data_IF_359558600967
#
_entry.id   IF_359558600967
#
_cell.length_a   1.000
_cell.length_b   1.000
_cell.length_c   1.000
_cell.angle_alpha   90.00
_cell.angle_beta   90.00
_cell.angle_gamma   90.00
#
_symmetry.space_group_name_H-M   'P 1'
#
loop_
_entity.id
_entity.type
_entity.pdbx_description
1 polymer ?
#
# COMPACT_ATOMS: atom_id res chain seq x y z
N UNK A 1 -15.54 6.11 21.72
CA UNK A 1 -15.92 7.34 20.05
C UNK A 1 -15.89 6.65 18.90
N UNK A 2 -16.78 7.14 17.91
CA UNK A 2 -16.99 6.41 16.37
C UNK A 2 -15.96 6.51 15.81
N UNK A 3 -15.67 5.35 15.05
CA UNK A 3 -14.13 5.38 14.19
C UNK A 3 -14.00 6.64 13.16
N UNK A 4 -12.64 7.36 13.10
CA UNK A 4 -12.61 8.21 12.40
C UNK A 4 -12.67 7.83 10.95
N UNK A 5 -12.64 6.73 10.89
CA UNK A 5 -12.67 6.38 9.10
C UNK A 5 -14.22 6.77 8.81
N UNK A 6 -15.00 6.47 9.60
CA UNK A 6 -16.97 6.35 9.51
C UNK A 6 -16.72 7.75 9.33
N UNK A 7 -16.36 8.71 9.81
CA UNK A 7 -17.02 10.22 9.17
C UNK A 7 -16.10 10.81 8.17
N UNK A 8 -14.83 10.37 7.61
CA UNK A 8 -14.35 10.22 6.27
C UNK A 8 -14.88 9.80 4.93
N UNK A 9 -15.31 8.50 5.24
CA UNK A 9 -15.56 7.92 3.87
C UNK A 9 -17.09 7.63 3.79
N UNK A 10 -18.03 7.38 4.88
CA UNK A 10 -19.44 7.17 4.98
C UNK A 10 -19.26 5.75 5.03
N UNK A 11 -18.28 4.84 5.24
CA UNK A 11 -18.82 4.01 5.22
C UNK A 11 -18.26 2.75 6.48
N UNK A 12 -18.10 1.52 6.94
CA UNK A 12 -17.67 0.85 8.09
C UNK A 12 -16.17 0.37 7.93
N UNK A 13 -15.40 0.21 8.72
CA UNK A 13 -14.02 -1.04 8.38
C UNK A 13 -14.30 -1.84 8.16
N UNK A 14 -13.76 -2.61 7.40
CA UNK A 14 -13.81 -4.19 7.12
C UNK A 14 -13.91 -4.58 8.57
N UNK A 15 -14.59 -5.75 9.17
CA UNK A 15 -14.63 -6.19 10.55
C UNK A 15 -13.28 -6.72 11.74
N UNK A 16 -12.43 -7.88 10.34
CA UNK A 16 -10.90 -7.92 10.79
C UNK A 16 -10.05 -6.76 11.17
N UNK A 17 -9.98 -5.62 10.35
CA UNK A 17 -9.51 -4.51 10.74
C UNK A 17 -9.90 -3.57 11.99
N UNK A 18 -11.58 -3.18 11.91
CA UNK A 18 -12.21 -2.49 12.53
C UNK A 18 -11.81 -3.11 14.25
N UNK A 19 -11.54 -4.42 14.93
CA UNK A 19 -10.61 -4.64 15.73
C UNK A 19 -9.56 -4.74 16.18
N UNK A 20 -8.99 -4.06 14.97
CA UNK A 20 -7.27 -3.84 15.51
C UNK A 20 -7.41 -2.27 15.63
N UNK A 21 -8.34 -1.95 14.94
CA UNK A 21 -8.29 -0.18 15.19
C UNK A 21 -9.11 0.30 16.10
N UNK A 22 -9.88 -0.34 16.36
CA UNK A 22 -10.58 0.09 17.85
C UNK A 22 -9.76 1.09 18.58
N UNK A 23 -10.30 1.90 19.22
CA UNK A 23 -10.09 3.16 19.97
C UNK A 23 -8.79 3.77 19.43
N UNK A 24 -8.45 3.96 18.24
CA UNK A 24 -7.40 4.70 17.50
C UNK A 24 -7.76 5.88 17.20
N UNK A 25 -7.20 6.95 17.19
CA UNK A 25 -7.47 8.38 16.33
C UNK A 25 -7.35 7.87 15.30
N UNK A 26 -7.52 9.03 14.21
CA UNK A 26 -7.27 9.31 12.60
C UNK A 26 -5.94 9.15 12.81
N UNK A 27 -5.04 10.22 13.69
CA UNK A 27 -4.01 10.07 12.89
C UNK A 27 -2.87 8.62 13.90
N UNK A 28 -2.89 8.06 15.04
CA UNK A 28 -2.57 6.72 15.22
C UNK A 28 -3.13 5.57 14.35
N UNK A 29 -4.32 5.70 13.92
CA UNK A 29 -4.52 4.75 12.60
C UNK A 29 -3.55 5.03 11.46
N UNK A 30 -3.15 6.21 10.77
CA UNK A 30 -2.36 5.93 9.63
C UNK A 30 -1.02 5.98 10.09
N UNK A 31 -0.45 6.48 11.19
CA UNK A 31 0.73 6.41 11.48
C UNK A 31 1.18 4.82 11.80
N UNK A 32 -0.20 4.08 12.17
CA UNK A 32 0.39 2.58 12.44
C UNK A 32 -0.13 1.77 10.98
N UNK A 33 -0.84 2.17 9.75
CA UNK A 33 -1.23 1.28 9.36
C UNK A 33 -0.90 1.46 7.69
N UNK A 34 -0.30 2.98 7.52
CA UNK A 34 0.11 3.32 6.20
C UNK A 34 1.61 4.64 6.97
N UNK A 35 2.47 3.63 7.26
CA UNK A 35 3.87 4.30 7.97
C UNK A 35 4.49 5.30 6.61
N UNK A 36 4.71 6.52 6.80
CA UNK A 36 5.59 7.56 6.29
C UNK A 36 7.32 6.76 6.61
N UNK A 37 7.35 5.93 6.09
CA UNK A 37 8.91 5.53 5.75
C UNK A 37 9.16 5.73 4.77
N UNK A 38 10.87 6.06 4.30
CA UNK A 38 11.16 5.77 3.50
C UNK A 38 12.32 4.65 2.80
N UNK A 39 11.50 3.53 3.44
CA UNK A 39 12.09 2.17 3.50
C UNK A 39 11.85 1.96 1.80
N UNK A 40 10.66 1.76 1.55
CA UNK A 40 10.06 1.50 -0.01
C UNK A 40 9.51 2.60 -0.60
N UNK A 41 10.10 3.45 -1.07
CA UNK A 41 10.14 4.48 -1.95
C UNK A 41 9.43 4.13 -3.49
N UNK A 42 8.27 4.16 -4.21
CA UNK A 42 8.41 4.45 -5.58
C UNK A 42 8.49 5.51 -6.27
N UNK A 43 9.60 5.50 -6.79
CA UNK A 43 10.10 6.65 -7.75
C UNK A 43 9.26 6.95 -8.79
N UNK A 44 9.23 6.28 -9.38
CA UNK A 44 8.34 6.10 -10.39
C UNK A 44 7.56 4.72 -11.04
N UNK A 45 6.43 4.61 -12.14
CA UNK A 45 5.75 3.77 -12.27
C UNK A 45 4.85 3.98 -14.35
N UNK A 46 5.78 3.17 -14.86
CA UNK A 46 5.30 3.54 -15.85
C UNK A 46 4.19 2.47 -16.49
N UNK A 47 3.25 2.56 -16.95
CA UNK A 47 2.20 1.53 -17.54
C UNK A 47 1.93 0.94 -19.26
N UNK A 48 2.06 0.11 -19.95
CA UNK A 48 2.15 0.45 -20.98
C UNK A 48 1.28 -0.63 -21.84
N UNK A 49 0.05 -0.82 -22.18
CA UNK A 49 -0.88 -1.74 -22.46
C UNK A 49 -0.21 -2.85 -23.68
N UNK A 50 -0.13 -3.77 -23.07
CA UNK A 50 0.31 -4.96 -24.66
C UNK A 50 -0.83 -5.49 -25.13
N UNK A 51 -2.00 -5.35 -25.09
CA UNK A 51 -3.72 -5.68 -25.59
C UNK A 51 -3.93 -7.01 -24.67
N UNK A 52 -5.13 -7.56 -24.77
CA UNK A 52 -5.47 -8.67 -23.95
C UNK A 52 -5.84 -8.76 -22.64
N UNK A 53 -5.78 -7.63 -22.11
CA UNK A 53 -5.93 -7.45 -20.76
C UNK A 53 -4.60 -7.13 -20.18
N UNK A 54 -2.82 -7.24 -21.03
CA UNK A 54 -1.96 -7.43 -20.42
C UNK A 54 -1.40 -5.82 -20.74
N UNK A 55 -0.24 -5.27 -19.48
CA UNK A 55 0.38 -4.50 -19.10
C UNK A 55 1.57 -4.75 -18.88
N UNK A 56 2.33 -4.13 -19.40
CA UNK A 56 4.22 -4.18 -19.99
C UNK A 56 3.98 -2.77 -18.15
N UNK A 57 4.86 -3.54 -17.41
CA UNK A 57 4.82 -2.27 -16.52
C UNK A 57 6.61 -2.47 -15.98
N UNK A 58 6.78 -0.73 -16.16
CA UNK A 58 8.22 -0.41 -15.71
C UNK A 58 7.96 -0.14 -14.29
N UNK A 59 9.04 -0.55 -13.46
CA UNK A 59 9.16 0.95 -11.51
C UNK A 59 10.55 1.03 -11.23
N UNK A 60 10.72 2.33 -10.96
CA UNK A 60 11.94 2.45 -9.59
C UNK A 60 11.06 2.25 -8.77
N UNK A 61 12.34 1.27 -7.83
CA UNK A 61 11.79 1.33 -6.37
C UNK A 61 13.08 1.45 -5.93
N UNK A 62 13.26 2.49 -5.17
CA UNK A 62 13.96 3.08 -3.87
C UNK A 62 13.94 2.21 -2.74
N UNK A 63 15.00 1.53 -1.95
CA UNK A 63 14.70 0.78 -0.81
C UNK A 63 15.99 1.74 -0.10
N UNK A 64 15.90 1.91 1.52
CA UNK A 64 16.69 1.99 2.10
C UNK A 64 17.26 1.03 3.27
N UNK A 65 18.01 0.52 3.68
CA UNK A 65 18.46 -0.18 4.46
C UNK A 65 18.56 0.35 5.94
N UNK A 66 17.91 0.05 6.98
CA UNK A 66 17.50 0.06 8.21
C UNK A 66 18.66 0.11 8.41
N UNK A 67 19.99 -0.54 8.52
CA UNK A 67 21.57 -0.59 8.97
C UNK A 67 22.52 0.57 8.20
N UNK A 68 21.95 1.23 7.57
CA UNK A 68 23.16 2.04 6.51
C UNK A 68 21.91 3.47 6.33
N UNK A 69 21.54 4.34 7.66
CA UNK A 69 20.74 5.28 7.47
C UNK A 69 22.10 6.10 5.97
N UNK A 70 21.09 6.46 4.68
CA UNK A 70 21.55 7.52 3.80
C UNK A 70 21.38 7.08 2.37
N UNK A 71 21.68 6.30 2.52
CA UNK A 71 21.68 5.60 0.97
C UNK A 71 20.72 4.43 0.69
N UNK A 72 20.20 4.91 -0.86
CA UNK A 72 18.69 4.00 -1.23
C UNK A 72 19.69 3.44 -2.31
N UNK A 73 19.21 2.11 -2.61
CA UNK A 73 19.14 1.23 -3.87
C UNK A 73 18.22 1.60 -4.33
N UNK A 74 18.56 2.07 -5.53
CA UNK A 74 17.18 1.99 -6.88
C UNK A 74 17.19 0.51 -7.39
N UNK A 75 15.92 0.31 -7.45
CA UNK A 75 15.90 -0.86 -8.60
C UNK A 75 14.83 -0.66 -9.38
N UNK A 76 15.50 -0.81 -10.82
CA UNK A 76 14.90 -0.85 -11.80
C UNK A 76 14.38 -2.45 -12.30
N UNK A 77 12.82 -2.15 -12.32
CA UNK A 77 11.76 -3.64 -12.01
C UNK A 77 11.12 -3.54 -13.53
N UNK A 78 10.73 -4.51 -14.07
CA UNK A 78 9.80 -4.91 -15.23
C UNK A 78 8.87 -5.99 -15.40
N UNK A 79 7.99 -6.29 -15.56
CA UNK A 79 7.04 -7.26 -15.67
C UNK A 79 5.96 -7.01 -16.36
N UNK A 80 4.96 -7.99 -17.16
CA UNK A 80 4.00 -7.89 -17.78
C UNK A 80 2.76 -8.61 -16.76
N UNK A 81 1.51 -7.63 -16.24
CA UNK A 81 0.65 -8.62 -15.59
C UNK A 81 -0.69 -8.03 -15.96
N UNK A 82 -1.56 -8.32 -15.47
CA UNK A 82 -3.43 -8.26 -15.46
C UNK A 82 -3.48 -7.00 -14.73
N UNK A 83 -2.93 -6.39 -13.72
CA UNK A 83 -3.04 -5.13 -12.94
C UNK A 83 -1.79 -4.80 -11.90
N UNK A 84 -2.19 -3.68 -11.53
CA UNK A 84 -1.12 -2.45 -10.87
C UNK A 84 -0.54 -3.65 -9.85
N UNK A 85 -1.32 -4.06 -8.93
CA UNK A 85 -1.35 -4.74 -7.52
C UNK A 85 -0.82 -6.13 -8.20
N UNK A 86 -1.20 -6.74 -8.65
CA UNK A 86 -0.08 -8.59 -9.19
C UNK A 86 1.33 -8.03 -9.58
N UNK A 87 1.05 -6.57 -10.87
CA UNK A 87 2.92 -6.11 -11.17
C UNK A 87 3.41 -5.92 -10.02
N UNK A 88 3.04 -5.44 -9.21
CA UNK A 88 4.14 -4.55 -8.02
C UNK A 88 4.39 -5.52 -6.77
N UNK A 89 3.39 -6.62 -6.24
CA UNK A 89 3.56 -7.41 -5.65
C UNK A 89 4.77 -8.58 -6.38
N UNK A 90 4.38 -8.63 -7.26
CA UNK A 90 5.67 -9.62 -8.21
C UNK A 90 7.12 -8.81 -8.05
N UNK A 91 6.99 -7.59 -8.57
CA UNK A 91 8.18 -6.84 -8.10
C UNK A 91 8.72 -6.44 -6.76
N UNK A 92 7.88 -6.20 -6.11
CA UNK A 92 8.47 -6.16 -4.14
C UNK A 92 9.08 -8.13 -4.10
N UNK A 93 7.97 -8.83 -4.17
CA UNK A 93 9.00 -10.32 -4.61
C UNK A 93 10.36 -10.37 -5.27
N UNK A 94 10.84 -9.92 -5.98
CA UNK A 94 11.75 -9.93 -6.83
C UNK A 94 13.19 -9.01 -5.66
N UNK A 95 13.05 -8.57 -5.20
CA UNK A 95 13.68 -7.79 -4.32
C UNK A 95 13.69 -8.29 -3.06
N UNK A 96 13.23 -9.41 -2.73
CA UNK A 96 13.19 -9.79 -1.54
C UNK A 96 12.19 -9.44 -0.55
N UNK A 97 11.04 -8.39 -0.49
CA UNK A 97 10.11 -8.11 -0.07
C UNK A 97 8.75 -8.48 -0.27
N UNK A 98 8.67 -9.78 -0.62
CA UNK A 98 7.37 -10.25 -0.71
C UNK A 98 6.14 -9.55 -0.12
N UNK A 99 5.21 -9.75 -0.56
CA UNK A 99 3.64 -9.40 0.00
C UNK A 99 2.66 -10.03 -0.65
N UNK A 100 2.06 -10.90 -0.15
CA UNK A 100 0.81 -11.55 -0.32
C UNK A 100 -0.53 -10.70 0.09
N UNK A 101 -1.68 -10.86 -0.92
CA UNK A 101 -2.93 -9.76 -0.47
C UNK A 101 -4.02 -11.11 -0.15
N UNK A 102 -4.75 -11.05 1.16
CA UNK A 102 -5.52 -11.82 1.41
C UNK A 102 -6.87 -11.20 1.37
N UNK A 103 -7.03 -9.94 1.78
CA UNK A 103 -8.23 -8.98 1.71
C UNK A 103 -8.05 -7.62 1.16
N UNK A 104 -8.84 -7.26 0.48
CA UNK A 104 -8.69 -6.14 -0.71
C UNK A 104 -9.91 -5.28 -0.31
N UNK A 105 -10.19 -4.00 0.15
CA UNK A 105 -11.11 -2.68 -0.01
C UNK A 105 -10.57 -1.56 -0.22
N UNK A 106 -11.35 -1.07 -1.05
CA UNK A 106 -11.26 0.22 -1.55
C UNK A 106 -12.53 1.10 -1.58
N UNK A 107 -12.15 2.36 -1.37
CA UNK A 107 -13.16 3.46 -0.61
C UNK A 107 -12.60 4.86 -1.24
N UNK A 108 -13.92 5.72 -1.89
CA UNK A 108 -13.67 7.29 -2.50
C UNK A 108 -14.26 7.53 -1.11
N UNK A 109 -13.64 8.81 -0.70
CA UNK A 109 -14.01 9.85 0.14
C UNK A 109 -13.01 11.13 0.30
N UNK A 110 -12.88 11.72 1.14
CA UNK A 110 -12.13 12.85 1.47
C UNK A 110 -11.39 12.46 3.28
N UNK A 111 -10.45 11.34 2.86
CA UNK A 111 -9.38 11.49 3.99
C UNK A 111 -8.49 12.50 4.55
N UNK A 112 -8.28 13.82 3.76
CA UNK A 112 -7.28 14.70 4.00
C UNK A 112 -8.43 16.36 3.52
N UNK A 113 -8.96 16.58 4.34
CA UNK A 113 -10.33 17.86 4.21
C UNK A 113 -11.37 17.71 3.39
N UNK A 114 -11.38 18.36 1.96
CA UNK A 114 -12.31 18.08 1.34
C UNK A 114 -12.26 17.47 0.08
N UNK A 115 -10.76 17.71 -0.77
CA UNK A 115 -10.39 16.54 -1.58
C UNK A 115 -10.78 15.52 -1.75
N UNK A 116 -11.54 15.17 -2.96
CA UNK A 116 -11.98 14.01 -3.19
C UNK A 116 -10.12 13.08 -3.14
N UNK A 117 -10.44 11.79 -2.52
CA UNK A 117 -9.43 10.86 -2.13
C UNK A 117 -9.86 9.83 -2.35
N UNK A 118 -8.74 8.38 -2.77
CA UNK A 118 -9.07 6.89 -2.16
C UNK A 118 -8.36 7.06 -1.30
N UNK A 119 -8.77 5.72 -0.14
CA UNK A 119 -8.33 4.80 0.22
C UNK A 119 -8.41 3.27 0.32
N UNK A 120 -7.37 2.70 -0.04
CA UNK A 120 -7.25 1.02 0.10
C UNK A 120 -6.43 0.89 1.38
N UNK A 121 -7.81 -0.28 1.96
CA UNK A 121 -7.10 -0.98 2.82
C UNK A 121 -7.02 -2.54 2.16
N UNK A 122 -5.87 -3.16 2.96
CA UNK A 122 -5.79 -4.83 2.41
C UNK A 122 -5.49 -5.45 3.71
N UNK A 123 -5.36 -6.48 3.58
CA UNK A 123 -4.82 -7.39 4.79
C UNK A 123 -3.71 -8.06 3.51
N UNK A 124 -2.31 -8.32 4.28
CA UNK A 124 -1.23 -8.91 3.57
C UNK A 124 -0.38 -9.44 4.34
N UNK A 125 0.22 -10.61 3.91
CA UNK A 125 0.82 -11.98 4.24
C UNK A 125 2.49 -12.15 3.85
N UNK A 126 3.34 -12.22 4.25
CA UNK A 126 4.75 -12.88 4.30
C UNK A 126 4.82 -14.03 5.00
N UNK A 127 5.07 -15.27 4.69
CA UNK A 127 4.96 -16.54 5.04
C UNK A 127 4.12 -16.87 6.78
N UNK A 128 4.39 -16.48 7.52
CA UNK A 128 3.93 -16.59 8.64
C UNK A 128 2.91 -15.44 9.44
N UNK A 129 3.57 -14.38 9.14
CA UNK A 129 3.38 -12.85 9.23
C UNK A 129 2.22 -12.10 8.67
N UNK A 130 1.44 -11.47 9.38
CA UNK A 130 0.22 -11.12 8.47
C UNK A 130 0.15 -9.21 8.82
N UNK A 131 -0.55 -8.64 8.51
CA UNK A 131 -0.55 -7.25 8.73
C UNK A 131 -1.87 -6.51 8.35
N UNK A 132 -2.24 -5.74 8.07
CA UNK A 132 -3.27 -4.85 8.07
C UNK A 132 -2.40 -3.53 7.36
N UNK A 133 -2.75 -3.05 6.56
CA UNK A 133 -2.05 -1.52 5.68
C UNK A 133 -3.28 -0.91 4.83
N UNK A 134 -3.03 0.68 5.08
CA UNK A 134 -3.73 1.78 4.46
C UNK A 134 -2.82 2.25 3.39
N UNK A 135 -3.55 2.48 2.25
CA UNK A 135 -3.19 3.91 1.45
C UNK A 135 -4.18 4.63 0.83
N UNK A 136 -3.28 5.61 0.61
CA UNK A 136 -4.19 6.99 -0.05
C UNK A 136 -3.63 7.38 -1.51
N UNK A 137 -4.25 7.81 -2.23
CA UNK A 137 -4.06 8.45 -3.43
C UNK A 137 -5.34 9.60 -3.69
N UNK A 138 -5.01 9.91 -5.24
CA UNK A 138 -5.74 10.84 -6.10
C UNK A 138 -6.51 9.85 -6.92
N UNK A 139 -5.90 8.79 -7.04
CA UNK A 139 -6.84 7.98 -7.93
C UNK A 139 -6.42 6.50 -7.07
N UNK A 140 -7.28 5.34 -7.90
CA UNK A 140 -7.60 4.07 -6.86
C UNK A 140 -6.58 3.24 -6.97
N UNK A 141 -5.85 3.42 -8.20
CA UNK A 141 -4.71 2.85 -8.74
C UNK A 141 -3.21 3.54 -7.46
N UNK A 142 -3.34 5.01 -6.97
CA UNK A 142 -2.32 5.23 -6.77
C UNK A 142 -2.46 5.34 -5.09
N UNK A 143 -3.57 4.45 -4.48
CA UNK A 143 -4.13 4.46 -3.07
C UNK A 143 -4.04 2.84 -2.75
N UNK A 144 -3.91 2.06 -4.16
CA UNK A 144 -3.60 0.47 -4.02
C UNK A 144 -2.08 0.04 -3.66
N UNK A 145 -1.67 1.21 -5.02
CA UNK A 145 -0.18 0.85 -4.82
C UNK A 145 0.53 1.37 -3.48
N UNK A 146 -0.01 2.73 -2.77
CA UNK A 146 0.66 3.25 -1.63
C UNK A 146 -0.26 2.31 -0.21
N UNK A 147 -0.91 1.43 -0.23
CA UNK A 147 -1.19 0.57 0.48
C UNK A 147 -0.46 -0.67 0.63
N UNK A 148 0.13 -1.16 -0.76
CA UNK A 148 1.11 -2.47 -0.74
C UNK A 148 2.32 -2.10 -0.21
N UNK A 149 2.80 -1.01 -0.34
CA UNK A 149 4.34 -0.12 -0.17
C UNK A 149 4.22 -0.12 1.20
N UNK A 150 3.02 0.28 2.25
CA UNK A 150 2.32 0.25 3.80
C UNK A 150 2.68 -1.10 3.99
N UNK A 151 1.68 -2.31 3.65
CA UNK A 151 2.37 -3.61 3.45
C UNK A 151 3.42 -4.14 3.87
N UNK A 152 4.50 -4.18 2.72
CA UNK A 152 5.75 -4.37 2.38
C UNK A 152 6.27 -3.73 3.51
N UNK A 153 6.60 -2.01 3.94
CA UNK A 153 7.37 -1.53 4.99
C UNK A 153 6.93 -2.81 6.65
N UNK A 154 5.57 -2.70 6.57
CA UNK A 154 4.91 -3.38 7.95
C UNK A 154 5.63 -4.77 7.91
N UNK A 155 5.49 -5.59 7.16
CA UNK A 155 5.84 -7.07 6.87
C UNK A 155 7.56 -6.92 7.07
N UNK A 156 8.45 -6.03 6.38
CA UNK A 156 10.10 -6.03 6.32
C UNK A 156 10.47 -5.20 7.16
N UNK A 157 9.93 -4.64 8.11
CA UNK A 157 10.54 -3.44 9.06
C UNK A 157 10.03 -3.55 10.42
N UNK A 158 9.17 -4.25 10.71
CA UNK A 158 8.57 -4.61 12.14
C UNK A 158 8.57 -5.83 12.27
#
# INVERSE_FOLDING_TARGET
MPCPFGDRFGRRLPRGFADEAAGMDWRTLIDTYAPSTDHFHLADLSRRPLGRGITAYEAILATRDPSAPGEFTAHRLTTESCGDLTAMSEMLGRIGARVEIERFHQYEGHAFGQTESWCTILRATCGRRATWALGFGGSPAEASIAALLSAATLLHLR
#
